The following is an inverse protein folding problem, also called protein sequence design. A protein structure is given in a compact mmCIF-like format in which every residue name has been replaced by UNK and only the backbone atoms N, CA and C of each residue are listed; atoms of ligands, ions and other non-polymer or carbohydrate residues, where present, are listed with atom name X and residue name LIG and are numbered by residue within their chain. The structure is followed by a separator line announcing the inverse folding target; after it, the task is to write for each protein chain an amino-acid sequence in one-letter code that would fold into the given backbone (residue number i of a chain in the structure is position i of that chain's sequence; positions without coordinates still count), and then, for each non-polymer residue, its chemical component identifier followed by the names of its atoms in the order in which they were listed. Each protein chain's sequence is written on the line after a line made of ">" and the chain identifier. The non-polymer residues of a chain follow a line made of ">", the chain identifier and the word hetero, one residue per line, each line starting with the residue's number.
data_IF_211040676800
#
_entry.id   IF_211040676800
#
_cell.length_a   1.000
_cell.length_b   1.000
_cell.length_c   1.000
_cell.angle_alpha   90.00
_cell.angle_beta   90.00
_cell.angle_gamma   90.00
#
_symmetry.space_group_name_H-M   'P 1'
#
loop_
_entity.id
_entity.type
_entity.pdbx_description
1 polymer ?
#
# COMPACT_ATOMS: atom_id res chain seq x y z
N UNK A 1 -29.32 22.17 -5.57
CA UNK A 1 -28.97 20.27 -6.16
C UNK A 1 -27.36 20.35 -5.95
N UNK A 2 -26.59 20.17 -5.07
CA UNK A 2 -25.60 20.34 -4.61
C UNK A 2 -24.49 18.94 -5.38
N UNK A 3 -24.47 19.28 -5.98
CA UNK A 3 -22.99 18.56 -7.15
C UNK A 3 -21.90 18.19 -5.99
N UNK A 4 -22.09 17.04 -5.44
CA UNK A 4 -20.82 16.19 -4.58
C UNK A 4 -19.86 15.86 -5.89
N UNK A 5 -18.84 16.65 -5.62
CA UNK A 5 -17.33 16.44 -6.57
C UNK A 5 -17.01 14.90 -6.28
N UNK A 6 -16.32 14.55 -7.56
CA UNK A 6 -16.33 12.95 -7.71
C UNK A 6 -14.81 12.78 -6.56
N UNK A 7 -14.09 13.36 -5.84
CA UNK A 7 -13.25 13.38 -4.51
C UNK A 7 -13.93 13.27 -3.53
N UNK A 8 -15.18 14.01 -3.32
CA UNK A 8 -15.79 13.44 -2.08
C UNK A 8 -16.46 11.82 -1.82
N UNK A 9 -16.80 11.35 -3.04
CA UNK A 9 -16.81 9.77 -3.21
C UNK A 9 -15.86 9.05 -3.11
N UNK A 10 -14.54 9.72 -4.17
CA UNK A 10 -13.60 8.79 -3.69
C UNK A 10 -13.34 8.69 -2.11
N UNK A 11 -12.70 9.61 -1.25
CA UNK A 11 -12.62 9.77 -0.10
C UNK A 11 -13.86 9.05 0.73
N UNK A 12 -14.70 8.76 0.43
CA UNK A 12 -16.25 8.07 1.07
C UNK A 12 -15.29 6.77 0.95
N UNK A 13 -15.44 6.17 -0.42
CA UNK A 13 -15.32 5.09 -0.82
C UNK A 13 -13.75 4.26 -0.39
N UNK A 14 -12.72 5.02 -0.19
CA UNK A 14 -11.65 4.84 0.53
C UNK A 14 -11.72 4.29 1.98
N UNK A 15 -12.22 5.02 2.88
CA UNK A 15 -12.57 4.69 4.05
C UNK A 15 -13.63 3.24 4.57
N UNK A 16 -14.58 3.38 3.35
CA UNK A 16 -15.70 2.25 3.70
C UNK A 16 -14.55 1.03 3.20
N UNK A 17 -13.65 1.35 1.84
CA UNK A 17 -12.91 0.06 1.49
C UNK A 17 -11.91 -0.44 3.13
N UNK A 18 -11.33 0.45 3.54
CA UNK A 18 -10.40 0.30 4.77
C UNK A 18 -11.22 -0.70 5.74
N UNK A 19 -12.91 -0.48 5.84
CA UNK A 19 -13.76 -1.01 7.40
C UNK A 19 -14.81 -2.48 6.59
N UNK A 20 -14.84 -2.43 5.14
CA UNK A 20 -14.65 -3.88 4.41
C UNK A 20 -13.90 -5.15 4.21
N UNK A 21 -12.27 -4.25 4.33
CA UNK A 21 -11.32 -5.07 3.94
C UNK A 21 -11.16 -6.00 4.98
N UNK A 22 -11.45 -5.36 6.65
CA UNK A 22 -11.42 -5.62 7.58
C UNK A 22 -12.19 -7.10 7.81
N UNK A 23 -13.66 -6.75 7.68
CA UNK A 23 -14.66 -7.76 7.74
C UNK A 23 -14.32 -8.98 6.55
N UNK A 24 -13.72 -8.83 5.02
CA UNK A 24 -13.69 -9.54 4.48
C UNK A 24 -12.10 -10.41 4.53
N UNK A 25 -11.16 -10.73 5.62
CA UNK A 25 -10.15 -11.47 5.62
C UNK A 25 -10.51 -12.08 6.54
N UNK A 26 -11.46 -12.31 7.48
CA UNK A 26 -12.08 -13.49 7.71
C UNK A 26 -12.71 -14.83 7.10
N UNK A 27 -13.43 -14.11 5.74
CA UNK A 27 -13.57 -14.94 5.33
C UNK A 27 -12.00 -16.16 4.43
N UNK A 28 -11.37 -15.33 4.45
CA UNK A 28 -9.66 -15.87 3.58
C UNK A 28 -8.94 -16.88 4.74
N UNK A 29 -9.02 -16.40 6.16
CA UNK A 29 -8.55 -17.42 6.95
C UNK A 29 -8.92 -18.59 7.19
N UNK A 30 -10.27 -19.02 6.59
CA UNK A 30 -10.77 -20.57 6.39
C UNK A 30 -10.10 -21.40 5.41
N UNK A 31 -8.90 -20.74 4.63
CA UNK A 31 -8.62 -21.54 3.82
C UNK A 31 -6.63 -22.53 4.00
N UNK A 32 -6.39 -22.17 5.12
CA UNK A 32 -5.15 -22.41 5.02
C UNK A 32 -5.12 -24.08 6.04
N UNK A 33 -6.44 -24.82 6.50
CA UNK A 33 -6.27 -26.43 6.50
C UNK A 33 -6.86 -26.72 5.41
N UNK A 34 -5.44 -26.96 4.76
CA UNK A 34 -4.99 -28.63 4.10
C UNK A 34 -3.84 -28.71 3.55
N UNK A 35 -2.83 -29.53 3.80
CA UNK A 35 -2.25 -30.30 3.17
C UNK A 35 -2.64 -31.91 3.22
N UNK A 36 -3.96 -32.18 3.33
CA UNK A 36 -4.46 -33.44 3.39
C UNK A 36 -5.89 -33.29 2.38
N UNK A 37 -5.97 -32.84 1.86
CA UNK A 37 -7.53 -32.95 0.88
C UNK A 37 -7.36 -33.70 -0.18
N UNK A 38 -6.73 -34.84 -0.28
CA UNK A 38 -7.12 -35.89 -1.56
C UNK A 38 -8.33 -36.63 -1.28
N UNK A 39 -9.41 -36.27 -1.88
CA UNK A 39 -10.36 -37.10 -2.62
C UNK A 39 -11.96 -36.88 -1.70
N UNK A 40 -12.38 -35.74 -0.82
CA UNK A 40 -13.81 -35.99 -0.68
C UNK A 40 -14.38 -34.64 -1.07
N UNK A 41 -15.48 -34.39 -1.31
CA UNK A 41 -16.46 -33.48 -2.03
C UNK A 41 -16.37 -32.34 -2.58
N UNK A 42 -16.69 -33.30 -4.14
CA UNK A 42 -17.09 -32.06 -5.49
C UNK A 42 -18.85 -32.26 -5.40
N UNK A 43 -19.35 -32.31 -4.42
CA UNK A 43 -20.82 -33.10 -4.28
C UNK A 43 -22.35 -32.38 -2.92
N UNK A 44 -21.78 -31.04 -2.83
CA UNK A 44 -22.93 -30.11 -2.54
C UNK A 44 -22.41 -28.88 -2.81
N UNK A 45 -22.08 -27.63 -3.88
CA UNK A 45 -22.14 -26.89 -3.92
C UNK A 45 -23.80 -26.35 -4.34
N UNK A 46 -24.36 -26.44 -3.12
CA UNK A 46 -26.02 -26.19 -2.75
C UNK A 46 -25.37 -24.89 -2.64
N UNK A 47 -26.50 -23.83 -3.32
CA UNK A 47 -26.04 -22.64 -3.24
C UNK A 47 -26.44 -21.64 -2.37
N UNK A 48 -24.81 -21.54 -1.57
CA UNK A 48 -25.08 -20.56 -0.48
C UNK A 48 -25.42 -19.56 -1.28
N UNK A 49 -26.47 -18.98 -1.08
CA UNK A 49 -26.64 -17.78 -0.72
C UNK A 49 -26.73 -16.99 0.00
N UNK A 50 -25.75 -15.70 -0.90
CA UNK A 50 -24.77 -14.75 0.03
C UNK A 50 -25.38 -14.21 0.89
N UNK A 51 -24.86 -13.95 2.16
CA UNK A 51 -25.75 -13.18 3.43
C UNK A 51 -25.59 -11.81 2.76
N UNK A 52 -26.68 -11.12 3.29
CA UNK A 52 -26.85 -9.61 3.35
C UNK A 52 -25.97 -9.13 4.65
N UNK A 53 -25.01 -8.41 4.12
CA UNK A 53 -24.19 -7.42 5.50
C UNK A 53 -25.51 -6.80 6.70
N UNK A 54 -25.03 -7.04 7.26
CA UNK A 54 -25.90 -6.57 8.58
C UNK A 54 -26.63 -4.92 7.99
N UNK A 55 -25.98 -3.75 8.06
CA UNK A 55 -26.18 -2.69 7.52
C UNK A 55 -27.60 -2.79 6.65
N UNK A 56 -27.16 -3.78 5.26
CA UNK A 56 -28.54 -3.61 4.57
C UNK A 56 -29.85 -4.41 5.34
N UNK A 57 -29.29 -5.55 6.19
CA UNK A 57 -30.24 -6.18 6.96
C UNK A 57 -31.36 -5.24 7.81
N UNK A 58 -30.98 -4.49 8.14
CA UNK A 58 -31.24 -2.99 8.99
C UNK A 58 -32.61 -1.96 8.26
N UNK A 59 -32.12 -2.32 6.58
CA UNK A 59 -33.30 -1.41 5.97
C UNK A 59 -34.06 -2.45 5.52
N UNK A 60 -35.29 -1.76 5.78
CA UNK A 60 -36.76 -2.31 5.13
C UNK A 60 -36.78 -2.47 3.68
N UNK A 61 -36.15 -3.93 2.66
CA UNK A 61 -35.54 -3.76 1.72
C UNK A 61 -36.80 -4.64 1.68
N UNK A 62 -37.59 -4.30 0.35
CA UNK A 62 -38.62 -5.44 -0.47
C UNK A 62 -38.08 -6.94 -1.15
N UNK A 63 -38.52 -7.34 -1.23
CA UNK A 63 -37.78 -8.74 -1.03
C UNK A 63 -37.10 -8.97 -2.91
N UNK A 64 -37.85 -7.99 -3.89
CA UNK A 64 -37.42 -7.35 -5.41
C UNK A 64 -36.02 -7.35 -5.04
N UNK A 65 -35.55 -5.82 -4.59
CA UNK A 65 -34.19 -5.48 -4.12
C UNK A 65 -33.65 -6.67 -3.60
N UNK A 66 -33.94 -7.04 -2.44
CA UNK A 66 -32.84 -8.31 -1.78
C UNK A 66 -32.65 -8.93 -2.74
N UNK A 67 -33.41 -9.30 -3.67
CA UNK A 67 -33.01 -10.15 -4.50
C UNK A 67 -31.98 -10.04 -5.33
N UNK A 68 -32.35 -8.85 -5.94
CA UNK A 68 -31.03 -7.86 -6.70
C UNK A 68 -29.98 -7.68 -6.41
N UNK A 69 -30.15 -7.27 -4.94
CA UNK A 69 -28.62 -6.79 -4.21
C UNK A 69 -27.51 -8.40 -3.98
N UNK A 70 -28.47 -9.28 -3.52
CA UNK A 70 -28.20 -10.24 -3.33
C UNK A 70 -27.22 -11.36 -4.82
N UNK A 71 -27.93 -11.14 -6.04
CA UNK A 71 -27.61 -11.37 -7.36
C UNK A 71 -26.01 -10.30 -7.65
N UNK A 72 -26.00 -8.94 -7.31
CA UNK A 72 -25.03 -8.33 -7.58
C UNK A 72 -23.80 -8.25 -6.53
N UNK A 73 -24.05 -8.71 -5.61
CA UNK A 73 -23.20 -9.34 -4.09
C UNK A 73 -22.44 -10.45 -5.07
N UNK A 74 -23.52 -11.65 -5.40
CA UNK A 74 -22.83 -12.90 -5.92
C UNK A 74 -21.92 -12.68 -6.98
N UNK A 75 -22.11 -11.75 -7.86
CA UNK A 75 -21.30 -11.56 -9.01
C UNK A 75 -20.11 -10.79 -9.02
N UNK A 76 -20.12 -9.99 -7.71
CA UNK A 76 -19.00 -9.05 -7.64
C UNK A 76 -17.68 -9.64 -6.74
N UNK A 77 -17.90 -10.42 -6.05
CA UNK A 77 -17.40 -11.54 -5.12
C UNK A 77 -16.88 -12.46 -6.17
N UNK A 78 -17.53 -13.15 -7.03
CA UNK A 78 -17.03 -14.08 -7.90
C UNK A 78 -15.44 -13.49 -8.36
N UNK A 79 -15.90 -11.70 -9.13
CA UNK A 79 -14.79 -11.24 -9.67
C UNK A 79 -13.74 -10.62 -9.41
N UNK A 80 -14.14 -10.33 -7.62
CA UNK A 80 -12.99 -10.15 -6.49
C UNK A 80 -12.40 -11.00 -6.17
N UNK A 81 -12.48 -12.37 -5.65
CA UNK A 81 -12.31 -13.66 -5.82
C UNK A 81 -11.18 -14.28 -6.74
N UNK A 82 -11.41 -13.66 -8.07
CA UNK A 82 -10.53 -13.93 -9.51
C UNK A 82 -9.60 -13.62 -8.92
N UNK A 83 -9.78 -11.61 -9.38
CA UNK A 83 -8.70 -10.54 -9.50
C UNK A 83 -7.76 -10.96 -7.70
N UNK A 84 -8.16 -11.43 -6.68
CA UNK A 84 -7.54 -11.27 -5.25
C UNK A 84 -6.64 -12.96 -5.56
N UNK A 85 -7.23 -14.06 -6.40
CA UNK A 85 -6.35 -14.83 -6.49
C UNK A 85 -5.11 -15.02 -8.01
N UNK A 86 -5.30 -13.89 -8.19
CA UNK A 86 -4.20 -13.32 -9.45
C UNK A 86 -3.12 -12.25 -8.60
N UNK A 87 -4.06 -11.41 -7.96
CA UNK A 87 -2.95 -10.85 -7.18
C UNK A 87 -1.96 -11.24 -6.40
N UNK A 88 -2.38 -12.36 -5.22
CA UNK A 88 -1.75 -13.40 -5.03
C UNK A 88 -0.90 -13.76 -5.77
N UNK A 89 -0.95 -14.48 -7.14
CA UNK A 89 0.02 -15.44 -7.45
C UNK A 89 1.23 -13.93 -8.07
N UNK A 90 0.49 -12.76 -8.73
CA UNK A 90 1.90 -11.82 -8.77
C UNK A 90 2.82 -11.59 -7.82
N UNK A 91 1.86 -11.30 -6.19
CA UNK A 91 3.02 -11.42 -5.55
C UNK A 91 4.03 -12.73 -4.96
N UNK A 92 3.64 -13.61 -4.99
CA UNK A 92 4.43 -14.95 -5.11
C UNK A 92 5.51 -14.90 -5.75
N UNK A 93 4.47 -14.50 -7.27
CA UNK A 93 6.37 -14.09 -8.10
C UNK A 93 7.39 -13.25 -8.05
N UNK A 94 7.02 -12.25 -7.37
CA UNK A 94 7.55 -11.28 -7.18
C UNK A 94 8.56 -11.53 -5.89
N UNK A 95 7.70 -12.11 -5.25
CA UNK A 95 8.80 -12.73 -3.69
C UNK A 95 10.04 -13.69 -4.73
N UNK A 96 9.64 -14.86 -5.18
CA UNK A 96 10.48 -15.77 -5.89
C UNK A 96 10.94 -14.94 -6.54
N UNK A 97 11.01 -13.75 -7.51
CA UNK A 97 12.00 -13.36 -8.13
C UNK A 97 13.20 -12.67 -7.13
N UNK A 98 12.54 -12.45 -6.29
CA UNK A 98 13.22 -11.15 -5.09
C UNK A 98 14.11 -12.13 -4.52
N UNK A 99 13.87 -13.50 -4.32
CA UNK A 99 14.77 -14.36 -3.74
C UNK A 99 15.68 -14.69 -5.32
N UNK A 100 15.01 -14.94 -6.46
CA UNK A 100 15.87 -15.66 -7.36
C UNK A 100 17.49 -13.92 -7.24
N UNK A 101 16.90 -12.96 -7.68
CA UNK A 101 17.87 -12.02 -7.91
C UNK A 101 18.86 -11.87 -6.78
N UNK A 102 18.41 -12.04 -5.37
CA UNK A 102 19.64 -11.94 -4.54
C UNK A 102 20.29 -13.65 -4.68
N UNK A 103 20.36 -14.54 -4.78
CA UNK A 103 20.41 -16.02 -4.99
C UNK A 103 21.92 -15.61 -6.34
N UNK A 104 21.19 -15.01 -7.83
CA UNK A 104 22.03 -14.60 -8.56
C UNK A 104 23.24 -13.92 -8.14
N UNK A 105 23.07 -12.84 -6.78
CA UNK A 105 23.71 -11.92 -6.96
C UNK A 105 25.01 -12.31 -5.80
N UNK A 106 24.54 -13.10 -4.93
CA UNK A 106 25.55 -14.16 -4.02
C UNK A 106 26.17 -14.78 -4.80
N UNK A 107 26.11 -15.39 -6.09
CA UNK A 107 26.50 -16.50 -7.07
C UNK A 107 27.94 -15.47 -7.47
N UNK A 108 27.81 -14.25 -7.84
CA UNK A 108 28.71 -13.48 -8.29
C UNK A 108 29.82 -12.79 -7.25
N UNK A 109 29.79 -13.21 -5.79
CA UNK A 109 30.67 -13.23 -4.86
C UNK A 109 31.88 -13.91 -4.29
N UNK A 110 32.43 -13.29 -3.81
CA UNK A 110 33.79 -14.07 -3.30
C UNK A 110 33.22 -14.70 -2.07
N UNK A 111 33.66 -16.19 -1.82
CA UNK A 111 33.19 -17.18 -1.00
C UNK A 111 33.46 -16.23 0.68
N UNK A 112 34.10 -15.52 1.13
CA UNK A 112 33.63 -14.53 1.96
C UNK A 112 33.14 -12.86 1.93
N UNK A 113 32.58 -12.84 1.02
CA UNK A 113 31.56 -12.01 0.84
C UNK A 113 30.06 -12.48 1.02
N UNK A 114 30.13 -13.56 0.11
CA UNK A 114 29.04 -14.62 0.27
C UNK A 114 28.57 -14.55 2.04
N UNK A 115 29.48 -15.02 2.64
CA UNK A 115 29.48 -15.15 3.53
C UNK A 115 29.00 -14.02 4.68
N UNK A 116 29.18 -13.04 4.30
CA UNK A 116 29.06 -11.46 4.77
C UNK A 116 27.38 -11.53 4.57
N UNK A 117 26.80 -11.50 3.14
CA UNK A 117 26.09 -11.57 2.62
C UNK A 117 24.95 -12.47 3.23
N UNK A 118 25.21 -13.32 3.78
CA UNK A 118 24.31 -14.07 4.50
C UNK A 118 24.36 -14.10 5.78
N UNK A 119 25.31 -13.98 6.80
CA UNK A 119 25.32 -13.17 7.68
C UNK A 119 24.27 -11.90 7.79
N UNK A 120 24.18 -11.28 7.09
CA UNK A 120 23.55 -9.82 7.14
C UNK A 120 22.00 -10.24 6.87
N UNK A 121 22.12 -11.10 5.92
CA UNK A 121 20.36 -11.77 5.70
C UNK A 121 20.04 -12.25 7.30
N UNK A 122 20.46 -13.22 7.57
CA UNK A 122 19.94 -13.18 8.83
C UNK A 122 19.76 -12.82 10.13
N UNK A 123 20.32 -11.84 9.94
CA UNK A 123 20.46 -10.47 10.87
C UNK A 123 19.32 -9.71 10.76
N UNK A 124 18.75 -9.44 9.48
CA UNK A 124 17.15 -8.67 8.67
C UNK A 124 16.14 -9.69 9.11
N UNK A 125 16.52 -10.51 9.06
CA UNK A 125 15.62 -11.62 9.15
C UNK A 125 15.14 -12.01 10.41
N UNK A 126 16.17 -11.85 11.91
CA UNK A 126 15.85 -11.88 12.79
C UNK A 126 15.18 -10.82 13.16
N UNK A 127 15.44 -9.63 13.35
CA UNK A 127 14.84 -8.19 13.49
C UNK A 127 13.80 -8.18 12.55
N UNK A 128 13.13 -8.64 11.80
CA UNK A 128 11.73 -8.59 11.36
C UNK A 128 11.23 -9.73 12.42
N UNK A 129 12.16 -10.86 12.42
CA UNK A 129 10.76 -12.04 13.01
C UNK A 129 10.59 -11.45 14.93
N UNK A 130 11.55 -11.10 15.38
CA UNK A 130 11.41 -10.31 16.99
C UNK A 130 10.92 -9.43 16.84
N UNK A 131 10.22 -8.53 16.09
CA UNK A 131 9.54 -7.15 15.88
C UNK A 131 8.37 -7.00 15.33
N UNK A 132 7.53 -8.36 15.74
CA UNK A 132 6.07 -8.18 15.51
C UNK A 132 5.35 -7.55 16.39
N UNK A 133 5.55 -7.45 17.74
CA UNK A 133 5.07 -6.29 18.73
C UNK A 133 4.84 -4.85 18.79
N UNK A 134 6.54 -4.45 18.22
CA UNK A 134 6.72 -3.21 17.59
C UNK A 134 6.76 -2.77 16.71
N UNK A 135 6.18 -3.73 15.72
CA UNK A 135 6.03 -3.16 13.89
C UNK A 135 4.78 -2.32 13.66
N UNK A 136 3.37 -2.83 14.61
CA UNK A 136 2.75 -1.54 14.16
C UNK A 136 2.60 -0.32 14.72
N UNK A 137 3.35 -0.18 15.79
CA UNK A 137 4.20 1.28 16.59
C UNK A 137 5.16 1.36 15.71
N UNK A 138 6.18 1.03 15.15
CA UNK A 138 7.65 1.21 14.44
C UNK A 138 7.96 1.55 13.47
N UNK A 139 6.49 1.00 12.50
CA UNK A 139 6.87 1.31 10.99
C UNK A 139 6.59 3.25 10.78
N UNK A 140 5.82 3.68 11.59
CA UNK A 140 5.82 4.92 11.64
C UNK A 140 7.36 5.49 12.31
N UNK A 141 7.75 5.06 13.18
CA UNK A 141 9.16 5.13 13.66
C UNK A 141 10.34 5.29 12.81
N UNK A 142 10.04 4.04 12.31
CA UNK A 142 11.15 3.85 10.66
C UNK A 142 11.23 4.91 9.75
N UNK A 143 10.14 5.26 9.50
CA UNK A 143 9.26 6.06 8.44
C UNK A 143 10.02 7.72 9.07
N UNK A 144 9.72 7.86 10.02
CA UNK A 144 10.06 9.38 10.71
C UNK A 144 11.70 9.57 11.31
N UNK A 145 12.55 8.13 11.32
CA UNK A 145 13.34 8.11 11.31
C UNK A 145 14.59 8.30 10.09
N UNK A 146 14.16 7.30 9.21
CA UNK A 146 14.54 7.41 7.54
C UNK A 146 13.99 9.23 7.20
N UNK A 147 12.84 9.36 7.46
CA UNK A 147 12.62 11.20 7.07
C UNK A 147 13.46 11.92 7.59
N UNK A 148 14.03 11.88 9.39
CA UNK A 148 15.38 12.41 9.81
C UNK A 148 16.20 12.26 8.94
N UNK A 149 16.81 11.27 8.86
CA UNK A 149 17.83 10.62 8.10
C UNK A 149 18.09 11.66 7.09
N UNK A 150 17.05 11.64 5.82
CA UNK A 150 17.15 12.54 4.63
C UNK A 150 16.94 14.12 5.02
N UNK A 151 16.46 14.20 6.11
CA UNK A 151 16.24 15.41 6.44
C UNK A 151 17.96 16.27 6.60
N UNK A 152 18.47 15.42 7.46
CA UNK A 152 19.92 15.32 7.91
C UNK A 152 21.03 15.44 6.43
N UNK A 153 20.66 14.82 5.51
CA UNK A 153 21.37 14.97 4.39
C UNK A 153 21.12 15.68 3.52
N UNK A 154 19.56 16.28 3.61
CA UNK A 154 18.88 17.29 2.34
C UNK A 154 19.65 18.79 3.57
N UNK A 155 19.89 18.85 4.73
CA UNK A 155 20.45 19.60 5.61
C UNK A 155 21.55 20.15 5.22
N UNK A 156 22.99 19.14 5.15
CA UNK A 156 24.05 19.36 4.93
C UNK A 156 24.07 19.58 3.48
N UNK A 157 23.47 19.14 1.86
CA UNK A 157 23.89 19.41 1.20
C UNK A 157 23.44 21.18 0.77
N UNK A 158 22.21 21.66 1.74
CA UNK A 158 21.87 22.85 1.55
C UNK A 158 22.36 24.26 2.28
N UNK A 159 23.20 23.51 3.26
CA UNK A 159 24.40 24.21 4.05
C UNK A 159 25.44 24.45 2.87
N UNK A 160 26.15 23.68 2.43
CA UNK A 160 26.92 23.51 1.23
C UNK A 160 26.10 24.74 0.04
N UNK A 161 24.90 24.04 -0.31
CA UNK A 161 24.38 25.25 -1.48
C UNK A 161 24.46 26.34 -0.92
N UNK A 162 23.88 27.16 0.18
CA UNK A 162 24.46 28.36 0.97
C UNK A 162 25.85 29.02 1.05
N UNK A 163 26.84 28.15 1.44
CA UNK A 163 28.07 28.63 1.27
C UNK A 163 28.39 28.99 -0.13
N UNK A 164 28.33 27.78 -1.38
CA UNK A 164 28.93 28.41 -2.80
C UNK A 164 27.94 29.91 -2.64
N UNK A 165 26.75 30.17 -2.41
CA UNK A 165 25.68 31.00 -3.01
C UNK A 165 26.33 31.98 -2.11
N UNK A 166 26.76 32.28 -0.95
CA UNK A 166 27.29 33.56 -0.21
C UNK A 166 28.53 33.68 -0.90
N UNK A 167 29.66 32.78 -0.91
CA UNK A 167 30.57 32.80 -1.88
C UNK A 167 30.71 33.42 -3.59
N UNK A 168 29.62 33.29 -4.19
CA UNK A 168 29.26 33.17 -5.35
C UNK A 168 28.15 34.59 -5.06
N UNK A 169 27.90 35.16 -4.58
CA UNK A 169 27.25 36.65 -4.08
C UNK A 169 28.14 37.36 -3.88
N UNK A 170 29.45 37.03 -2.53
CA UNK A 170 30.59 38.13 -2.88
C UNK A 170 31.14 38.76 -3.66
N UNK A 171 31.41 37.36 -4.55
CA UNK A 171 32.18 37.98 -5.88
C UNK A 171 31.15 38.58 -6.49
N UNK A 172 30.09 38.24 -6.77
CA UNK A 172 28.98 39.18 -7.55
C UNK A 172 28.71 40.83 -7.18
N UNK A 173 29.16 40.85 -5.69
CA UNK A 173 28.85 41.87 -5.27
C UNK A 173 29.77 43.40 -5.52
N UNK A 174 31.43 42.69 -5.66
CA UNK A 174 32.31 43.25 -6.31
C UNK A 174 31.86 43.79 -8.03
N UNK A 175 31.10 43.05 -8.56
CA UNK A 175 31.06 43.30 -9.91
C UNK A 175 30.14 44.15 -10.08
N UNK A 176 28.70 43.97 -9.06
CA UNK A 176 27.82 44.88 -9.50
C UNK A 176 28.09 46.52 -9.07
N UNK A 177 28.83 46.68 -8.53
CA UNK A 177 28.62 48.24 -7.81
C UNK A 177 29.04 49.10 -9.46
N UNK A 178 29.48 48.07 -10.63
CA UNK A 178 29.13 49.23 -11.73
C UNK A 178 27.85 49.45 -12.72
N UNK A 179 27.16 49.06 -12.23
CA UNK A 179 25.44 48.64 -13.05
C UNK A 179 24.88 48.90 -12.24
N UNK A 180 24.21 49.81 -11.55
CA UNK A 180 22.70 50.38 -10.91
C UNK A 180 21.80 50.20 -12.29
N UNK A 181 20.05 50.00 -11.57
CA UNK A 181 19.27 50.13 -11.68
C UNK A 181 18.71 49.06 -13.37
N UNK A 182 17.66 47.95 -12.77
CA UNK A 182 16.50 48.30 -13.26
C UNK A 182 15.41 47.01 -12.84
N UNK A 183 14.13 47.34 -12.55
CA UNK A 183 13.37 46.38 -12.26
C UNK A 183 13.33 44.96 -12.33
N UNK A 184 13.30 44.02 -11.01
CA UNK A 184 12.60 42.67 -10.97
C UNK A 184 11.65 42.42 -9.85
N UNK A 185 10.13 42.41 -11.19
CA UNK A 185 8.72 41.69 -10.29
C UNK A 185 9.05 40.28 -10.38
N UNK A 186 8.56 39.70 -9.55
CA UNK A 186 7.58 37.91 -9.33
C UNK A 186 7.87 37.06 -9.94
N UNK A 187 8.17 35.90 -8.76
CA UNK A 187 7.51 35.21 -9.48
C UNK A 187 6.93 33.74 -8.22
N UNK A 188 6.42 33.97 -6.96
CA UNK A 188 6.15 33.19 -6.44
C UNK A 188 5.91 32.21 -6.50
N UNK A 189 5.84 30.97 -6.57
CA UNK A 189 5.38 29.50 -7.31
C UNK A 189 5.00 28.59 -5.90
N UNK A 190 3.84 28.40 -5.46
CA UNK A 190 3.56 27.89 -4.87
C UNK A 190 3.23 26.32 -4.94
N UNK A 191 4.29 25.66 -4.44
CA UNK A 191 4.18 24.11 -5.14
C UNK A 191 3.13 23.21 -4.30
N UNK A 192 2.09 23.13 -4.23
CA UNK A 192 0.94 22.24 -3.56
C UNK A 192 1.87 21.06 -3.18
N UNK A 193 2.11 20.97 -1.92
CA UNK A 193 1.93 19.61 -0.89
C UNK A 193 1.27 18.98 -0.97
N UNK A 194 0.82 17.92 -1.92
CA UNK A 194 -0.32 17.23 -2.09
C UNK A 194 0.63 15.48 -0.63
N UNK A 195 -0.57 15.95 -0.12
CA UNK A 195 -0.75 15.10 0.98
C UNK A 195 -1.25 13.33 0.50
N UNK A 196 -0.29 13.18 0.72
CA UNK A 196 0.14 11.35 0.09
C UNK A 196 -0.18 10.87 1.51
N UNK A 197 -1.75 10.55 2.01
CA UNK A 197 -1.73 9.93 3.05
C UNK A 197 -1.97 8.31 2.45
N UNK A 198 0.06 7.58 2.73
CA UNK A 198 0.25 6.18 2.40
C UNK A 198 -0.85 5.67 3.33
N UNK A 199 -1.67 4.87 2.80
CA UNK A 199 -2.45 3.80 3.14
C UNK A 199 -0.94 2.36 3.44
N UNK A 200 -0.89 2.06 4.18
CA UNK A 200 -0.28 1.25 4.84
C UNK A 200 -0.12 -0.36 4.13
N UNK A 201 0.37 -0.43 2.92
CA UNK A 201 0.60 -1.45 2.10
C UNK A 201 1.96 -1.49 2.59
N UNK A 202 2.32 -2.70 3.44
CA UNK A 202 3.86 -3.06 3.94
C UNK A 202 4.86 -3.37 2.45
N UNK A 203 5.05 -2.47 2.26
CA UNK A 203 6.07 -2.49 0.96
C UNK A 203 7.09 -3.04 1.45
N UNK A 204 7.79 -4.38 1.39
CA UNK A 204 9.06 -4.74 1.99
C UNK A 204 10.30 -4.66 0.85
N UNK A 205 10.70 -3.30 0.88
CA UNK A 205 11.33 -2.79 0.04
C UNK A 205 12.64 -3.53 0.31
N UNK A 206 13.30 -4.69 -0.63
CA UNK A 206 14.61 -5.58 -0.34
C UNK A 206 15.49 -4.43 -0.94
N UNK A 207 16.61 -3.78 -0.11
CA UNK A 207 17.73 -3.00 0.06
C UNK A 207 18.10 -3.67 -1.18
N UNK A 208 18.51 -2.79 -2.79
CA UNK A 208 18.81 -3.49 -3.78
C UNK A 208 20.35 -4.03 -3.46
N UNK A 209 20.02 -5.28 -3.78
CA UNK A 209 21.42 -6.42 -3.64
C UNK A 209 22.39 -5.79 -4.32
N UNK A 210 22.73 -4.41 -5.46
CA UNK A 210 24.24 -3.89 -6.20
C UNK A 210 24.61 -2.88 -4.91
N UNK A 211 23.94 -2.85 -3.67
CA UNK A 211 24.57 -2.45 -2.28
C UNK A 211 25.77 -3.25 -2.29
N UNK A 212 25.49 -4.72 -2.43
CA UNK A 212 26.64 -5.66 -2.37
C UNK A 212 27.61 -5.34 -3.09
N UNK A 213 27.54 -5.11 -4.02
CA UNK A 213 28.33 -5.55 -5.33
C UNK A 213 29.58 -4.37 -5.25
N UNK A 214 29.23 -3.22 -4.34
CA UNK A 214 29.95 -1.74 -4.82
C UNK A 214 31.14 -1.80 -3.18
N UNK A 215 31.09 -2.64 -2.51
CA UNK A 215 32.02 -3.10 -1.50
C UNK A 215 33.28 -4.30 -1.64
N UNK A 216 33.13 -4.96 -2.56
CA UNK A 216 33.58 -6.39 -3.12
C UNK A 216 34.73 -6.01 -4.21
N UNK A 217 35.79 -6.94 -3.67
CA UNK A 217 36.75 -7.21 -4.65
C UNK A 217 36.64 -7.88 -5.54
N UNK A 218 35.16 -7.69 -6.45
CA UNK A 218 35.02 -8.50 -7.71
C UNK A 218 35.85 -7.62 -8.31
N UNK A 219 35.91 -9.08 -9.75
CA UNK A 219 37.13 -8.55 -11.29
C UNK A 219 35.81 -7.93 -11.83
N UNK A 220 36.15 -7.32 -12.75
CA UNK A 220 35.71 -6.34 -13.92
C UNK A 220 34.77 -7.14 -14.92
N UNK A 221 34.66 -8.81 -14.76
CA UNK A 221 33.98 -9.36 -15.36
C UNK A 221 32.63 -9.98 -14.54
N UNK A 222 33.08 -10.39 -13.43
CA UNK A 222 32.08 -10.42 -12.50
C UNK A 222 31.48 -9.20 -11.66
N UNK A 223 31.88 -7.87 -11.74
CA UNK A 223 31.17 -6.54 -11.74
C UNK A 223 30.07 -6.69 -13.06
N UNK A 224 30.46 -6.76 -14.35
CA UNK A 224 29.61 -7.18 -15.64
C UNK A 224 28.49 -8.00 -15.64
N UNK A 225 28.62 -8.94 -15.43
CA UNK A 225 27.75 -9.84 -14.81
C UNK A 225 27.03 -10.23 -14.25
N UNK A 226 26.87 -9.30 -12.85
CA UNK A 226 25.84 -9.01 -11.69
C UNK A 226 25.58 -7.99 -12.14
N UNK A 227 25.63 -6.68 -12.88
CA UNK A 227 25.48 -5.54 -13.40
C UNK A 227 23.96 -5.81 -14.36
N UNK A 228 24.90 -6.97 -15.05
CA UNK A 228 23.82 -7.15 -16.19
C UNK A 228 22.71 -8.35 -15.64
N UNK A 229 22.44 -9.20 -15.10
CA UNK A 229 21.74 -9.91 -13.96
C UNK A 229 20.92 -8.88 -13.18
N UNK A 230 21.38 -7.55 -12.56
CA UNK A 230 20.52 -6.88 -12.11
C UNK A 230 19.85 -6.27 -12.50
N UNK A 231 20.01 -5.23 -13.37
CA UNK A 231 19.64 -4.76 -14.70
C UNK A 231 17.99 -6.07 -15.02
N UNK A 232 18.39 -7.08 -15.87
CA UNK A 232 17.59 -7.89 -16.11
C UNK A 232 16.05 -8.26 -15.21
N UNK A 233 16.71 -8.49 -13.71
CA UNK A 233 15.61 -9.16 -12.43
C UNK A 233 15.04 -7.37 -11.94
N UNK A 234 15.60 -6.34 -12.70
CA UNK A 234 15.02 -5.23 -12.00
C UNK A 234 14.05 -4.95 -12.93
N UNK A 235 14.37 -5.29 -14.38
CA UNK A 235 12.93 -4.82 -15.29
C UNK A 235 12.43 -6.00 -15.39
N UNK A 236 12.23 -7.22 -15.07
CA UNK A 236 10.88 -8.06 -14.80
C UNK A 236 10.21 -7.95 -13.23
N UNK A 237 11.57 -7.32 -12.20
CA UNK A 237 10.67 -6.85 -11.26
C UNK A 237 9.77 -5.63 -11.18
N UNK A 238 10.13 -4.68 -12.06
CA UNK A 238 9.21 -3.32 -12.53
C UNK A 238 8.10 -3.70 -13.01
N UNK A 239 8.62 -4.92 -13.68
CA UNK A 239 6.42 -5.25 -15.09
C UNK A 239 5.62 -5.94 -13.53
N UNK A 240 6.17 -6.84 -12.67
CA UNK A 240 5.46 -7.39 -11.72
C UNK A 240 4.77 -6.58 -10.78
N UNK A 241 5.47 -5.32 -10.43
CA UNK A 241 5.09 -4.60 -9.47
C UNK A 241 3.97 -3.47 -10.20
N UNK A 242 4.34 -3.07 -11.38
CA UNK A 242 2.95 -2.80 -12.65
C UNK A 242 1.84 -3.38 -12.43
N UNK A 243 2.00 -4.84 -13.10
CA UNK A 243 0.89 -5.70 -12.49
C UNK A 243 0.14 -5.71 -11.60
N UNK A 244 1.05 -5.84 -10.46
CA UNK A 244 0.08 -5.64 -9.00
C UNK A 244 -0.57 -4.77 -8.69
N UNK A 245 0.25 -3.44 -8.94
CA UNK A 245 -0.86 -2.22 -9.04
C UNK A 245 -2.14 -2.19 -9.91
N UNK A 246 -1.93 -2.39 -10.62
CA UNK A 246 -2.92 -2.38 -11.58
C UNK A 246 -4.25 -3.36 -11.06
N UNK A 247 -4.17 -4.52 -10.88
CA UNK A 247 -4.95 -5.09 -10.03
C UNK A 247 -5.03 -4.62 -8.71
N UNK A 248 -4.19 -4.41 -7.79
CA UNK A 248 -4.59 -3.67 -7.14
C UNK A 248 -6.00 -2.51 -6.92
N UNK A 249 -5.42 -1.60 -8.53
CA UNK A 249 -6.91 -0.79 -9.13
C UNK A 249 -7.93 -1.99 -9.05
N UNK A 250 -8.10 -2.63 -9.78
CA UNK A 250 -8.58 -3.80 -10.34
C UNK A 250 -9.78 -3.92 -9.36
N UNK A 251 -9.06 -4.56 -7.97
CA UNK A 251 -9.81 -4.74 -6.81
C UNK A 251 -10.91 -3.45 -5.95
N UNK A 252 -9.59 -2.22 -6.31
CA UNK A 252 -10.73 -1.22 -5.49
C UNK A 252 -12.30 -0.48 -6.42
N UNK A 253 -11.89 -0.69 -7.75
CA UNK A 253 -12.97 -0.17 -8.70
C UNK A 253 -14.47 -1.25 -9.09
N UNK A 254 -13.91 -2.95 -8.64
CA UNK A 254 -14.61 -3.70 -8.11
C UNK A 254 -15.62 -3.40 -7.43
N UNK A 255 -14.49 -3.05 -6.18
CA UNK A 255 -15.76 -2.77 -4.81
C UNK A 255 -16.45 -1.42 -4.81
N UNK A 256 -15.82 -0.48 -5.62
CA UNK A 256 -16.50 0.65 -6.01
C UNK A 256 -17.88 0.32 -6.76
N UNK A 257 -17.27 -0.38 -7.67
CA UNK A 257 -18.89 -0.96 -8.83
C UNK A 257 -19.57 -1.71 -7.58
N UNK A 258 -19.58 -2.81 -7.18
CA UNK A 258 -19.96 -3.44 -6.49
C UNK A 258 -21.39 -2.32 -5.45
N UNK A 259 -20.39 -1.53 -4.66
CA UNK A 259 -21.46 -0.39 -3.74
C UNK A 259 -22.28 0.57 -4.92
N UNK A 260 -22.05 0.91 -5.83
CA UNK A 260 -22.85 1.46 -6.70
C UNK A 260 -24.14 0.89 -6.67
N UNK A 261 -23.91 -0.79 -7.80
CA UNK A 261 -24.84 -1.73 -8.01
C UNK A 261 -25.86 -1.60 -6.56
N UNK A 262 -25.05 -1.49 -5.14
CA UNK A 262 -26.56 -1.51 -4.19
C UNK A 262 -27.18 -0.61 -4.18
N UNK A 263 -26.42 0.79 -4.19
CA UNK A 263 -26.77 2.13 -4.10
C UNK A 263 -28.49 2.16 -5.23
N UNK A 264 -27.88 1.65 -5.97
CA UNK A 264 -29.13 1.76 -7.32
C UNK A 264 -30.34 1.39 -7.31
N UNK A 265 -29.97 0.30 -6.30
CA UNK A 265 -31.23 -0.84 -5.77
C UNK A 265 -31.74 0.17 -4.31
N UNK A 266 -31.27 0.82 -3.93
CA UNK A 266 -32.22 1.72 -2.79
C UNK A 266 -32.91 2.40 -2.99
N UNK A 267 -33.48 3.13 -2.24
CA UNK A 267 -34.65 4.80 -2.77
C UNK A 267 -33.87 5.34 -1.68
N UNK A 268 -34.09 6.92 -2.14
CA UNK A 268 -33.47 8.02 -1.56
C UNK A 268 -33.83 8.05 0.33
N UNK A 269 -34.73 7.30 0.37
CA UNK A 269 -35.01 7.61 2.42
C UNK A 269 -33.55 6.00 2.55
N UNK A 270 -33.84 5.42 2.25
CA UNK A 270 -32.85 4.72 2.07
C UNK A 270 -31.31 4.79 2.21
N UNK A 271 -30.96 5.38 1.22
CA UNK A 271 -30.21 6.26 1.04
C UNK A 271 -29.48 6.98 2.41
N UNK A 272 -30.41 7.79 2.73
CA UNK A 272 -30.50 8.45 3.32
C UNK A 272 -30.59 7.90 5.14
N UNK A 273 -30.97 7.09 5.48
CA UNK A 273 -30.48 6.38 6.37
C UNK A 273 -29.24 5.92 6.76
N UNK A 274 -29.15 4.81 5.52
CA UNK A 274 -27.64 4.44 5.37
C UNK A 274 -26.42 5.54 5.38
N UNK A 275 -26.64 6.34 5.28
CA UNK A 275 -25.75 8.00 5.26
C UNK A 275 -25.53 8.18 7.07
N UNK A 276 -26.57 8.14 7.19
CA UNK A 276 -27.15 8.65 8.91
C UNK A 276 -26.52 7.76 9.70
N UNK A 277 -26.41 6.26 9.54
CA UNK A 277 -26.03 5.35 10.05
C UNK A 277 -24.60 5.26 10.50
N UNK A 278 -23.76 5.63 8.70
CA UNK A 278 -22.56 5.68 8.84
C UNK A 278 -21.57 6.75 9.63
N UNK A 279 -22.36 7.93 10.14
CA UNK A 279 -22.52 8.95 10.50
C UNK A 279 -22.66 8.97 12.18
N UNK A 280 -23.03 8.05 12.28
CA UNK A 280 -23.06 8.08 14.10
C UNK A 280 -21.72 7.64 13.96
N UNK A 281 -20.94 7.98 15.58
CA UNK A 281 -19.77 7.31 16.01
C UNK A 281 -20.00 6.27 16.99
N UNK A 282 -20.14 5.44 16.54
CA UNK A 282 -19.99 3.91 17.74
C UNK A 282 -19.69 4.42 18.95
N UNK A 283 -18.71 5.17 19.33
CA UNK A 283 -18.72 5.61 20.54
C UNK A 283 -20.25 5.97 21.20
N UNK A 284 -20.89 6.19 20.80
CA UNK A 284 -22.30 6.36 21.65
C UNK A 284 -22.87 5.44 22.04
N UNK A 285 -22.43 4.18 22.02
CA UNK A 285 -23.51 2.77 22.39
C UNK A 285 -22.80 2.29 23.78
N UNK A 286 -21.53 2.73 23.51
CA UNK A 286 -20.83 1.74 25.00
C UNK A 286 -20.88 2.18 26.19
N UNK A 287 -20.65 3.80 26.24
CA UNK A 287 -21.00 4.33 27.36
C UNK A 287 -22.20 3.87 28.66
N UNK A 288 -23.22 3.31 27.83
CA UNK A 288 -24.37 3.51 28.52
C UNK A 288 -24.67 1.91 29.41
N UNK A 289 -23.93 0.62 29.03
CA UNK A 289 -23.62 -0.53 29.77
C UNK A 289 -22.99 -0.08 31.21
N UNK A 290 -21.84 0.70 31.10
CA UNK A 290 -20.42 0.68 32.28
C UNK A 290 -21.49 1.31 33.54
N UNK A 291 -22.25 2.25 33.87
CA UNK A 291 -22.79 2.67 34.92
C UNK A 291 -23.80 1.95 35.68
N UNK A 292 -24.13 0.68 34.99
CA UNK A 292 -24.81 -0.25 36.05
C UNK A 292 -24.32 -1.58 37.16
N UNK A 293 -23.22 -1.20 37.48
CA UNK A 293 -22.32 -2.59 38.08
C UNK A 293 -21.93 -1.99 39.53
N UNK A 294 -22.17 -0.71 40.05
CA UNK A 294 -21.78 -0.19 41.23
C UNK A 294 -23.12 0.04 41.99
N UNK A 295 -23.86 -1.26 42.39
CA UNK A 295 -24.53 -0.99 43.22
C UNK A 295 -24.69 -2.43 43.92
#
# INVERSE_FOLDING_TARGET
>A
MTRTTWTDKVNMAAIVLACLLTTSVAFAQQGDRETNRDNRQQGDQSQQQVELPQFLKELDLSNEQEQQIRQSLTQHNQKLQETWEQFHNQHARAIEMEAAWASAVRDTLSEDDQRRFDQQQMQDQEMNRNSPEQAATSGQARLRQQRERQKAESIEDREQQRSDRRQARAAQRQQNESQSNADSENQNSNQSDDGNQQFGFVVITLASPERYAQGTRQSAEQKQQCSQACRQYKQELTNVWQKLHQLHGELVSIETDRIEAIEEQLTDEQLTQLRESRQQPEDSQTASTFDRRSR
#
